data_IF_461499078612
#
_entry.id   IF_461499078612
#
_cell.length_a   1.000
_cell.length_b   1.000
_cell.length_c   1.000
_cell.angle_alpha   90.00
_cell.angle_beta   90.00
_cell.angle_gamma   90.00
#
_symmetry.space_group_name_H-M   'P 1'
#
loop_
_entity.id
_entity.type
_entity.pdbx_description
1 polymer ?
#
# COMPACT_ATOMS: atom_id res chain seq x y z
N UNK A 1 2.30 -5.74 10.42
CA UNK A 1 2.72 -6.09 10.03
C UNK A 1 3.54 -7.84 10.23
N UNK A 2 4.22 -9.01 9.63
CA UNK A 2 4.90 -10.06 10.10
C UNK A 2 6.25 -9.60 9.22
N UNK A 3 7.42 -10.11 10.16
CA UNK A 3 8.58 -10.45 9.93
C UNK A 3 8.92 -12.36 9.44
N UNK A 4 9.48 -12.75 8.39
CA UNK A 4 9.18 -14.15 8.33
C UNK A 4 10.35 -14.74 7.10
N UNK A 5 10.57 -15.37 6.84
CA UNK A 5 11.68 -16.16 5.87
C UNK A 5 10.51 -16.68 4.79
N UNK A 6 10.89 -15.64 3.92
CA UNK A 6 10.33 -16.40 2.33
C UNK A 6 11.03 -17.22 1.51
N UNK A 7 11.95 -17.94 2.29
CA UNK A 7 12.25 -19.01 1.42
C UNK A 7 11.38 -20.26 2.20
N UNK A 8 11.08 -19.95 3.19
CA UNK A 8 9.83 -21.34 3.36
C UNK A 8 8.23 -21.09 3.08
N UNK A 9 8.28 -20.40 2.14
CA UNK A 9 6.50 -19.91 1.57
C UNK A 9 6.82 -20.07 0.39
N UNK A 10 5.57 -19.40 -0.93
CA UNK A 10 5.64 -20.15 -2.16
C UNK A 10 6.21 -18.27 -3.04
N UNK A 11 6.18 -17.35 -1.87
CA UNK A 11 6.89 -16.02 -1.97
C UNK A 11 8.38 -16.44 -2.73
N UNK A 12 8.94 -15.22 -3.78
CA UNK A 12 10.08 -15.73 -4.33
C UNK A 12 11.22 -14.76 -2.68
N UNK A 13 12.41 -15.85 -3.07
CA UNK A 13 13.18 -15.64 -1.53
C UNK A 13 13.86 -14.73 -1.68
N UNK A 14 14.38 -13.85 -2.68
CA UNK A 14 14.71 -12.27 -2.65
C UNK A 14 13.76 -11.09 -2.74
N UNK A 15 12.84 -11.25 -3.12
CA UNK A 15 11.55 -10.42 -2.80
C UNK A 15 11.95 -9.90 -0.93
N UNK A 16 11.58 -8.34 -1.03
CA UNK A 16 12.23 -7.54 0.36
C UNK A 16 10.74 -7.63 1.11
N UNK A 17 9.81 -7.76 0.48
CA UNK A 17 8.32 -7.38 0.97
C UNK A 17 7.06 -8.00 0.50
N UNK A 18 6.46 -8.62 0.99
CA UNK A 18 5.02 -8.56 0.06
C UNK A 18 3.51 -8.19 0.54
N UNK A 19 2.65 -7.09 0.27
CA UNK A 19 1.51 -6.97 1.00
C UNK A 19 -0.02 -7.92 0.51
N UNK A 20 -0.27 -8.22 1.69
CA UNK A 20 -1.42 -9.47 1.50
C UNK A 20 -2.38 -8.33 2.01
N UNK A 21 -3.37 -8.66 0.70
CA UNK A 21 -4.75 -8.10 1.02
C UNK A 21 -5.36 -9.42 0.88
N UNK A 22 -6.86 -9.28 1.65
CA UNK A 22 -7.74 -10.19 1.59
C UNK A 22 -9.24 -9.77 2.40
N UNK A 23 -10.02 -10.66 2.38
CA UNK A 23 -11.32 -10.09 2.57
C UNK A 23 -12.10 -9.31 1.24
N UNK A 24 -13.42 -8.72 1.70
CA UNK A 24 -13.98 -8.00 1.20
C UNK A 24 -13.60 -6.06 1.42
N UNK A 25 -14.27 -5.33 1.05
CA UNK A 25 -14.00 -3.56 1.67
C UNK A 25 -15.09 -3.90 2.94
N UNK A 26 -15.92 -4.68 3.43
CA UNK A 26 -16.25 -4.81 4.37
C UNK A 26 -15.96 -5.44 5.58
N UNK A 27 -14.81 -6.00 5.10
CA UNK A 27 -13.85 -6.60 6.56
C UNK A 27 -12.94 -5.83 6.82
N UNK A 28 -12.55 -6.13 8.29
CA UNK A 28 -11.84 -5.31 9.61
C UNK A 28 -10.48 -5.03 8.48
N UNK A 29 -10.00 -3.80 8.23
CA UNK A 29 -8.67 -3.67 8.28
C UNK A 29 -8.02 -4.41 8.86
N UNK A 30 -7.65 -4.67 10.16
CA UNK A 30 -6.48 -4.98 11.01
C UNK A 30 -6.18 -6.59 10.30
N UNK A 31 -7.74 -7.60 9.93
CA UNK A 31 -6.95 -8.84 9.73
C UNK A 31 -6.84 -9.18 7.90
N UNK A 32 -7.50 -7.91 6.96
CA UNK A 32 -7.68 -7.50 6.11
C UNK A 32 -6.10 -7.10 5.20
N UNK A 33 -5.53 -6.26 6.25
CA UNK A 33 -3.90 -6.33 5.68
C UNK A 33 -2.74 -6.52 6.37
N UNK A 34 -1.96 -7.52 5.68
CA UNK A 34 -0.63 -7.85 6.48
C UNK A 34 0.43 -7.50 5.67
N UNK A 35 1.66 -6.40 6.01
CA UNK A 35 2.64 -6.56 5.50
C UNK A 35 3.56 -7.74 6.06
N UNK A 36 4.38 -8.34 5.16
CA UNK A 36 5.32 -9.36 5.06
C UNK A 36 6.31 -9.24 4.86
N UNK A 37 7.75 -8.87 5.54
CA UNK A 37 8.72 -8.36 5.11
C UNK A 37 9.68 -9.72 5.59
N UNK A 38 10.45 -9.77 4.70
CA UNK A 38 11.51 -10.89 4.36
C UNK A 38 12.58 -10.70 5.22
N UNK A 39 13.18 -11.58 6.59
CA UNK A 39 13.94 -11.21 7.02
C UNK A 39 15.08 -11.61 6.43
N UNK A 40 15.54 -12.47 5.05
CA UNK A 40 16.51 -12.51 4.82
C UNK A 40 16.89 -11.28 3.70
N UNK A 41 15.92 -10.22 3.67
CA UNK A 41 16.17 -8.97 3.24
C UNK A 41 16.87 -7.91 3.97
N UNK A 42 17.91 -8.01 4.93
CA UNK A 42 18.48 -7.80 6.20
C UNK A 42 18.31 -5.97 5.76
N UNK A 43 18.70 -5.52 4.53
CA UNK A 43 18.41 -4.47 4.61
C UNK A 43 16.86 -3.26 4.68
N UNK A 44 15.84 -4.22 4.40
CA UNK A 44 14.75 -4.05 4.52
C UNK A 44 14.05 -4.50 6.31
N UNK A 45 14.67 -5.49 6.69
CA UNK A 45 14.28 -6.26 7.71
C UNK A 45 14.81 -4.99 9.14
N UNK A 46 16.12 -4.51 8.88
CA UNK A 46 16.59 -3.61 9.56
C UNK A 46 15.59 -2.53 9.72
N UNK A 47 15.27 -2.36 8.35
CA UNK A 47 14.29 -0.45 8.52
C UNK A 47 13.24 -0.98 9.66
N UNK A 48 12.53 -1.80 9.39
CA UNK A 48 11.58 -2.22 10.28
C UNK A 48 12.15 -2.04 11.87
N UNK A 49 13.45 -2.86 12.08
CA UNK A 49 13.20 -2.93 13.46
C UNK A 49 13.80 -1.75 13.62
N UNK A 50 14.46 -0.38 12.95
CA UNK A 50 14.64 0.87 13.31
C UNK A 50 13.35 1.50 13.77
N UNK A 51 12.36 1.35 13.10
CA UNK A 51 11.40 1.95 12.74
C UNK A 51 11.15 3.15 13.46
N UNK A 52 11.28 2.68 14.97
CA UNK A 52 10.94 3.69 16.30
C UNK A 52 11.94 4.86 16.28
N UNK A 53 13.00 4.96 15.80
CA UNK A 53 14.43 5.80 15.04
C UNK A 53 15.06 5.15 14.08
N UNK A 54 14.89 5.52 12.63
CA UNK A 54 14.83 5.74 11.64
C UNK A 54 16.37 6.20 11.28
N UNK A 55 17.46 5.29 10.91
CA UNK A 55 19.01 6.01 10.04
C UNK A 55 18.47 6.78 9.06
N UNK A 56 19.00 7.68 8.18
CA UNK A 56 18.67 7.81 7.03
C UNK A 56 18.09 6.66 5.88
N UNK A 57 18.96 5.51 5.91
CA UNK A 57 18.82 4.54 5.03
C UNK A 57 17.53 4.03 5.10
N UNK A 58 17.15 3.99 6.36
CA UNK A 58 16.39 3.19 6.95
C UNK A 58 14.82 4.14 6.36
N UNK A 59 15.15 5.30 6.66
CA UNK A 59 13.88 6.34 6.45
C UNK A 59 13.78 5.89 4.93
N UNK A 60 14.71 6.13 3.94
CA UNK A 60 14.44 5.53 2.48
C UNK A 60 14.03 4.01 2.60
N UNK A 61 14.10 3.18 3.12
CA UNK A 61 13.58 1.97 2.37
C UNK A 61 11.95 1.77 3.45
N UNK A 62 11.47 2.86 4.34
CA UNK A 62 10.41 2.63 4.59
C UNK A 62 9.68 3.46 3.75
N UNK A 63 10.24 4.49 3.34
CA UNK A 63 9.61 5.42 2.08
C UNK A 63 8.87 4.81 0.92
N UNK A 64 9.95 3.62 0.48
CA UNK A 64 10.22 3.09 -0.55
C UNK A 64 8.70 2.22 -0.18
N UNK A 65 8.36 1.51 0.95
CA UNK A 65 8.09 0.37 1.39
C UNK A 65 6.43 0.98 1.82
N UNK A 66 6.30 2.09 2.22
CA UNK A 66 5.16 2.70 2.22
C UNK A 66 4.48 3.15 0.53
N UNK A 67 4.90 3.62 0.28
CA UNK A 67 5.13 3.51 -1.40
C UNK A 67 4.25 2.87 -2.49
N UNK A 68 5.34 1.68 -2.15
CA UNK A 68 4.80 0.28 -2.95
C UNK A 68 2.99 -0.35 -2.19
N UNK A 69 2.87 -0.16 -1.07
CA UNK A 69 2.03 -0.22 0.11
C UNK A 69 0.42 0.29 -0.48
N UNK A 70 0.88 1.79 -0.56
CA UNK A 70 0.17 2.85 -0.99
C UNK A 70 -0.54 2.27 -2.27
N UNK A 71 0.71 1.97 -3.25
CA UNK A 71 0.08 1.68 -4.99
C UNK A 71 -0.84 0.88 -4.74
N UNK A 72 -0.31 -0.49 -4.34
CA UNK A 72 -1.08 -2.08 -4.54
C UNK A 72 -2.51 -2.14 -3.62
N UNK A 73 -2.59 -1.08 -2.72
CA UNK A 73 -3.79 -0.58 -2.34
C UNK A 73 -4.59 0.28 -2.44
N UNK A 74 -4.55 1.12 -3.46
CA UNK A 74 -5.17 2.15 -4.13
C UNK A 74 -5.40 1.09 -5.88
N UNK A 75 -4.66 0.45 -6.35
CA UNK A 75 -5.01 -0.19 -7.76
C UNK A 75 -5.87 -1.73 -6.94
N UNK A 76 -5.93 -1.94 -5.77
CA UNK A 76 -6.93 -2.87 -5.09
C UNK A 76 -7.93 -2.12 -4.91
N UNK A 77 -8.35 -0.83 -4.45
CA UNK A 77 -9.50 -0.61 -4.42
C UNK A 77 -10.00 -0.35 -5.85
N UNK A 78 -9.66 0.51 -6.57
CA UNK A 78 -9.54 0.36 -7.87
C UNK A 78 -10.03 -0.48 -9.14
N UNK A 79 -9.95 -1.92 -8.66
CA UNK A 79 -10.09 -3.21 -9.13
C UNK A 79 -11.63 -3.65 -9.06
N UNK A 80 -12.25 -2.57 -8.00
CA UNK A 80 -13.43 -3.49 -7.34
C UNK A 80 -14.31 -2.34 -7.78
N UNK A 81 -15.37 -2.52 -8.56
CA UNK A 81 -16.69 -1.59 -9.35
C UNK A 81 -17.47 -0.98 -8.11
N UNK A 82 -17.40 -1.64 -7.13
CA UNK A 82 -18.34 -1.49 -5.80
C UNK A 82 -17.53 -0.40 -4.77
N UNK A 83 -16.55 0.03 -5.27
CA UNK A 83 -15.41 0.95 -4.62
C UNK A 83 -15.89 2.28 -4.99
N UNK A 84 -16.57 3.56 -4.08
CA UNK A 84 -17.24 4.28 -4.65
C UNK A 84 -16.54 5.46 -3.18
N UNK A 85 -16.64 6.62 -3.81
CA UNK A 85 -16.00 7.45 -2.74
C UNK A 85 -17.51 7.94 -1.12
N UNK A 86 -18.54 7.61 -1.68
CA UNK A 86 -19.45 7.75 -1.06
C UNK A 86 -21.05 6.57 -0.35
N UNK A 87 -19.42 5.25 -0.29
CA UNK A 87 -20.10 3.78 0.17
C UNK A 87 -20.00 4.13 1.67
N UNK A 88 -21.13 3.84 2.29
CA UNK A 88 -21.27 3.62 4.06
C UNK A 88 -20.54 2.14 4.52
N UNK A 89 -19.09 2.78 4.25
CA UNK A 89 -18.27 1.59 4.96
C UNK A 89 -17.97 1.37 6.40
N UNK A 90 -18.50 0.54 6.96
CA UNK A 90 -17.86 0.26 8.33
C UNK A 90 -16.19 0.72 8.84
N UNK A 91 -16.81 1.72 9.92
CA UNK A 91 -15.62 1.92 10.45
C UNK A 91 -14.64 1.15 11.03
N UNK A 92 -13.51 1.46 10.24
CA UNK A 92 -11.96 0.17 10.51
C UNK A 92 -12.02 -0.98 9.84
N UNK A 93 -12.78 -0.57 8.44
CA UNK A 93 -12.56 -1.57 7.32
C UNK A 93 -12.09 -1.51 6.57
N UNK A 94 -11.32 -2.28 5.59
CA UNK A 94 -10.60 -2.21 4.29
C UNK A 94 -11.47 -1.21 3.83
N UNK A 95 -12.19 -0.71 3.14
CA UNK A 95 -12.99 0.00 2.02
C UNK A 95 -12.62 1.26 3.00
N UNK A 96 -13.35 1.87 4.16
CA UNK A 96 -13.17 3.03 5.05
C UNK A 96 -11.22 3.65 4.73
N UNK A 97 -10.70 2.28 5.20
CA UNK A 97 -9.06 2.94 5.07
C UNK A 97 -8.75 2.99 3.28
N UNK A 98 -9.24 2.31 2.95
CA UNK A 98 -9.00 2.43 1.23
C UNK A 98 -9.46 4.10 0.56
N UNK A 99 -10.31 4.28 1.31
CA UNK A 99 -11.32 5.73 0.86
C UNK A 99 -10.25 6.61 1.87
N UNK A 100 -9.89 6.57 2.74
CA UNK A 100 -9.19 7.77 3.36
C UNK A 100 -7.97 7.59 2.96
N UNK A 101 -7.30 6.86 2.42
CA UNK A 101 -5.86 6.52 1.50
C UNK A 101 -6.06 7.33 0.12
N UNK A 102 -7.07 6.72 -0.50
CA UNK A 102 -7.54 7.62 -1.96
C UNK A 102 -7.68 9.27 -1.72
N UNK A 103 -8.31 9.52 -0.93
CA UNK A 103 -8.52 10.95 -0.47
C UNK A 103 -7.29 11.80 -0.11
N UNK A 104 -6.48 10.88 0.56
CA UNK A 104 -5.28 11.72 0.70
C UNK A 104 -3.62 11.77 -0.03
N UNK A 105 -4.18 11.13 -1.47
CA UNK A 105 -3.34 10.59 -2.61
C UNK A 105 -3.85 11.39 -3.63
N UNK A 106 -5.36 11.70 -3.60
CA UNK A 106 -6.00 12.40 -5.19
C UNK A 106 -7.04 13.14 -4.09
N UNK A 107 -6.51 14.12 -3.92
CA UNK A 107 -7.35 15.46 -2.56
C UNK A 107 -8.23 15.89 -4.04
N UNK A 108 -9.81 15.55 -3.78
CA UNK A 108 -10.57 16.41 -4.73
C UNK A 108 -11.31 15.64 -6.16
N UNK A 109 -10.00 14.28 -5.92
CA UNK A 109 -10.77 14.01 -7.52
C UNK A 109 -11.47 12.83 -7.62
N UNK A 110 -12.33 12.62 -8.13
CA UNK A 110 -13.38 11.60 -7.84
C UNK A 110 -12.88 9.77 -8.58
N UNK A 111 -12.68 9.23 -7.70
CA UNK A 111 -12.47 7.53 -7.41
C UNK A 111 -13.25 6.61 -8.91
N UNK A 112 -14.24 7.62 -9.70
CA UNK A 112 -14.73 7.08 -11.13
C UNK A 112 -13.36 7.68 -12.22
N UNK A 113 -12.79 8.88 -12.10
CA UNK A 113 -12.00 9.75 -12.86
C UNK A 113 -10.95 9.07 -12.98
N UNK A 114 -10.47 9.10 -11.49
CA UNK A 114 -8.80 7.82 -11.60
C UNK A 114 -8.92 6.41 -12.11
N UNK A 115 -10.17 5.83 -11.81
CA UNK A 115 -10.42 4.44 -12.71
C UNK A 115 -10.25 4.60 -13.97
N UNK A 116 -11.03 5.50 -14.15
CA UNK A 116 -10.78 5.72 -15.71
C UNK A 116 -9.23 6.01 -16.51
N UNK A 117 -8.78 6.94 -15.71
CA UNK A 117 -7.37 7.11 -15.73
C UNK A 117 -6.56 5.80 -15.83
N UNK A 118 -6.38 4.71 -14.71
CA UNK A 118 -5.95 4.21 -14.81
C UNK A 118 -6.11 2.53 -15.97
N UNK A 119 -7.31 2.75 -16.67
CA UNK A 119 -8.06 1.86 -17.59
C UNK A 119 -7.31 2.48 -18.73
N UNK A 120 -7.61 3.64 -19.11
CA UNK A 120 -6.91 4.29 -20.42
C UNK A 120 -5.50 4.71 -20.42
N UNK A 121 -5.12 5.09 -19.77
CA UNK A 121 -3.81 5.54 -19.46
C UNK A 121 -2.64 5.13 -18.03
N UNK A 122 -2.53 3.31 -18.17
CA UNK A 122 -1.77 3.07 -17.11
C UNK A 122 -0.64 3.74 -16.62
N UNK A 123 0.26 4.13 -17.27
CA UNK A 123 1.52 4.46 -17.64
C UNK A 123 1.19 5.98 -17.03
N UNK A 124 0.66 6.50 -16.95
CA UNK A 124 0.30 8.07 -16.28
C UNK A 124 -0.27 8.06 -15.31
N UNK A 125 -1.29 7.29 -15.04
CA UNK A 125 -1.60 6.77 -13.94
C UNK A 125 -0.80 6.43 -12.82
N UNK A 126 0.12 5.55 -12.92
CA UNK A 126 1.15 4.75 -12.26
C UNK A 126 2.47 6.34 -11.77
N UNK A 127 2.89 6.93 -12.90
CA UNK A 127 3.31 8.19 -12.56
C UNK A 127 2.84 9.31 -11.49
N UNK A 128 1.51 9.29 -12.13
CA UNK A 128 0.76 10.26 -10.84
C UNK A 128 0.09 9.95 -9.61
N UNK A 129 0.33 8.62 -9.39
CA UNK A 129 0.34 7.67 -8.25
C UNK A 129 2.08 7.66 -7.10
N UNK A 130 2.63 7.55 -8.40
CA UNK A 130 4.45 7.50 -7.83
C UNK A 130 4.55 9.14 -7.27
N UNK A 131 4.05 10.03 -8.11
CA UNK A 131 4.11 11.35 -7.28
C UNK A 131 3.28 11.60 -5.65
N UNK A 132 2.14 11.50 -5.82
CA UNK A 132 1.33 11.59 -4.99
C UNK A 132 1.92 10.87 -3.42
N UNK A 133 2.66 9.38 -3.58
CA UNK A 133 3.05 8.74 -2.69
C UNK A 133 4.41 9.49 -1.73
N UNK A 134 4.75 10.57 -2.53
CA UNK A 134 6.03 11.68 -2.53
C UNK A 134 7.42 10.59 -1.73
N UNK A 135 7.71 9.55 -2.39
CA UNK A 135 8.57 8.28 -1.73
C UNK A 135 9.80 9.47 -2.16
N UNK A 136 10.61 9.43 -0.85
CA UNK A 136 11.77 10.22 -0.79
C UNK A 136 12.02 11.77 -0.22
N UNK A 137 10.48 11.63 -0.35
CA UNK A 137 10.34 13.22 0.56
C UNK A 137 9.82 13.27 2.15
N UNK A 138 9.69 11.95 2.81
CA UNK A 138 9.34 11.72 4.10
C UNK A 138 10.84 12.27 5.00
N UNK A 139 10.37 12.80 5.70
CA UNK A 139 11.29 13.58 6.59
C UNK A 139 10.87 12.98 8.46
#
# INVERSE_FOLDING_TARGET
MAVIDFARTSFPDDAAWHLQISGSLESATMGALLLLVNERNAVTSAAFQNAGKPRPVDRIVLSAVYADAARVMVEHALAHEEFVEDADYPDGSLGATLVSLFDQLFPGQLVTDIRLRQRQSPALFSSDLQAAVKIFEVS
#
